data_IF_796942257667
#
_entry.id   IF_796942257667
#
_cell.length_a   1.000
_cell.length_b   1.000
_cell.length_c   1.000
_cell.angle_alpha   90.00
_cell.angle_beta   90.00
_cell.angle_gamma   90.00
#
_symmetry.space_group_name_H-M   'P 1'
#
loop_
_entity.id
_entity.type
_entity.pdbx_description
1 polymer ?
#
# COMPACT_ATOMS: atom_id res chain seq x y z
N UNK A 1 -51.66 19.06 65.07
CA UNK A 1 -51.06 20.03 64.24
C UNK A 1 -51.84 19.85 63.36
N UNK A 2 -51.50 21.74 62.94
CA UNK A 2 -52.31 22.06 61.57
C UNK A 2 -51.14 21.84 60.28
N UNK A 3 -51.03 21.12 59.39
CA UNK A 3 -50.31 20.91 58.76
C UNK A 3 -50.65 22.45 58.22
N UNK A 4 -49.63 23.19 57.19
CA UNK A 4 -49.91 23.76 56.44
C UNK A 4 -50.35 23.66 55.29
N UNK A 5 -51.36 23.51 53.82
CA UNK A 5 -51.44 23.14 53.06
C UNK A 5 -49.91 23.57 51.67
N UNK A 6 -49.07 22.37 51.31
CA UNK A 6 -47.78 22.27 50.75
C UNK A 6 -48.47 23.81 49.34
N UNK A 7 -47.45 24.94 49.32
CA UNK A 7 -47.65 25.51 48.08
C UNK A 7 -47.52 24.49 47.30
N UNK A 8 -48.38 25.28 45.88
CA UNK A 8 -48.48 24.37 44.62
C UNK A 8 -47.07 25.32 44.11
N UNK A 9 -46.47 23.85 43.15
CA UNK A 9 -45.24 23.99 42.54
C UNK A 9 -45.34 25.29 41.47
N UNK A 10 -44.46 25.96 41.38
CA UNK A 10 -44.59 27.30 40.35
C UNK A 10 -43.49 25.96 39.28
N UNK A 11 -44.15 25.97 37.95
CA UNK A 11 -43.24 25.60 37.10
C UNK A 11 -41.95 26.81 36.81
N UNK A 12 -40.78 26.32 36.39
CA UNK A 12 -39.61 26.56 35.94
C UNK A 12 -39.87 27.72 34.72
N UNK A 13 -38.63 29.15 34.89
CA UNK A 13 -38.80 29.96 33.41
C UNK A 13 -37.51 29.39 32.97
N UNK A 14 -37.53 29.64 31.48
CA UNK A 14 -36.47 29.55 30.57
C UNK A 14 -36.19 30.65 29.70
N UNK A 15 -34.58 31.29 29.76
CA UNK A 15 -34.44 32.30 29.30
C UNK A 15 -33.16 31.64 27.59
N UNK A 16 -33.60 32.43 26.73
CA UNK A 16 -32.32 31.88 25.64
C UNK A 16 -31.31 32.64 25.47
N UNK A 17 -29.95 32.79 25.20
CA UNK A 17 -29.11 33.71 24.90
C UNK A 17 -29.08 34.35 23.38
N UNK A 18 -28.62 35.57 22.95
CA UNK A 18 -28.80 36.74 22.03
C UNK A 18 -28.25 35.93 20.91
N UNK A 19 -27.64 34.88 20.61
CA UNK A 19 -26.73 34.26 20.24
C UNK A 19 -27.32 33.29 19.12
N UNK A 20 -27.91 32.65 17.76
CA UNK A 20 -27.47 33.90 17.03
C UNK A 20 -28.70 35.26 17.24
N UNK A 21 -28.88 36.22 16.72
CA UNK A 21 -29.46 37.58 16.82
C UNK A 21 -30.75 37.08 15.86
N UNK A 22 -32.29 37.33 16.15
CA UNK A 22 -33.01 36.87 15.81
C UNK A 22 -33.29 37.41 14.39
N UNK A 23 -33.65 36.72 13.46
CA UNK A 23 -33.56 36.72 11.87
C UNK A 23 -32.23 36.55 11.20
N UNK A 24 -31.39 36.32 11.72
CA UNK A 24 -29.91 36.85 11.10
C UNK A 24 -29.76 35.37 10.08
N UNK A 25 -29.15 35.17 9.28
CA UNK A 25 -28.36 34.13 8.14
C UNK A 25 -27.13 33.46 8.72
N UNK A 26 -27.04 32.36 9.39
CA UNK A 26 -26.13 32.17 10.04
C UNK A 26 -25.74 30.59 9.28
N UNK A 27 -24.66 29.92 9.35
CA UNK A 27 -24.43 28.75 9.23
C UNK A 27 -25.10 27.67 9.74
N UNK A 28 -25.31 26.38 9.08
CA UNK A 28 -26.39 25.60 9.54
C UNK A 28 -26.11 24.40 10.76
N UNK A 29 -24.82 24.75 11.08
CA UNK A 29 -24.02 24.04 12.55
C UNK A 29 -23.94 25.57 13.80
N UNK A 30 -24.58 25.11 14.70
CA UNK A 30 -25.02 26.37 15.37
C UNK A 30 -24.85 26.06 17.37
N UNK A 31 -24.17 26.85 17.77
CA UNK A 31 -24.21 26.34 19.19
C UNK A 31 -25.02 27.39 20.08
N UNK A 32 -25.68 26.94 20.68
CA UNK A 32 -27.17 27.83 21.14
C UNK A 32 -26.95 27.43 23.17
N UNK A 33 -26.87 28.62 23.90
CA UNK A 33 -26.95 28.74 24.56
C UNK A 33 -28.32 28.98 25.50
N UNK A 34 -28.54 28.20 26.79
CA UNK A 34 -30.01 29.05 27.46
C UNK A 34 -29.25 28.33 28.76
N UNK A 35 -30.52 29.01 30.04
CA UNK A 35 -30.27 29.06 31.21
C UNK A 35 -31.93 28.84 31.39
N UNK A 36 -32.33 28.72 32.49
CA UNK A 36 -33.13 27.81 33.57
C UNK A 36 -33.60 28.30 34.69
N UNK A 37 -34.57 29.28 35.54
CA UNK A 37 -34.74 29.49 36.70
C UNK A 37 -36.14 29.30 37.11
N UNK A 38 -35.80 28.62 38.75
CA UNK A 38 -37.37 28.01 39.61
C UNK A 38 -37.26 28.61 40.68
N UNK A 39 -38.38 29.37 41.34
CA UNK A 39 -38.50 30.53 41.92
C UNK A 39 -38.66 29.49 43.59
N UNK A 40 -39.37 28.35 43.25
CA UNK A 40 -39.64 27.23 44.24
C UNK A 40 -38.78 26.25 44.31
N UNK A 41 -37.87 25.97 42.99
CA UNK A 41 -37.08 24.30 43.22
C UNK A 41 -35.66 24.48 42.92
N UNK A 42 -35.63 23.70 41.75
CA UNK A 42 -34.12 23.85 40.82
C UNK A 42 -34.27 23.20 39.87
N UNK A 43 -33.97 23.46 38.95
CA UNK A 43 -33.61 23.01 36.94
C UNK A 43 -33.07 21.50 37.62
N UNK A 44 -33.80 20.39 37.03
CA UNK A 44 -32.71 18.96 36.95
C UNK A 44 -32.60 19.09 35.41
N UNK A 45 -33.36 19.16 34.38
CA UNK A 45 -33.20 18.78 32.85
C UNK A 45 -33.70 20.42 32.16
N UNK A 46 -33.00 20.06 30.29
CA UNK A 46 -33.96 21.26 29.59
C UNK A 46 -34.72 20.21 28.72
N UNK A 47 -35.33 20.78 27.88
CA UNK A 47 -36.28 19.63 27.00
C UNK A 47 -36.20 20.72 25.63
N UNK A 48 -35.25 20.25 24.65
CA UNK A 48 -35.33 21.02 23.42
C UNK A 48 -35.93 20.24 22.15
N UNK A 49 -35.98 21.13 21.06
CA UNK A 49 -36.57 20.73 19.93
C UNK A 49 -36.32 21.67 18.91
N UNK A 50 -36.55 21.50 17.46
CA UNK A 50 -36.50 22.89 16.45
C UNK A 50 -37.38 22.06 15.25
N UNK A 51 -37.82 23.35 14.57
CA UNK A 51 -38.81 23.05 13.44
C UNK A 51 -37.84 23.73 12.16
N UNK A 52 -37.57 23.02 11.74
CA UNK A 52 -37.17 23.31 9.92
C UNK A 52 -38.67 23.86 9.05
N UNK A 53 -38.56 25.43 8.68
CA UNK A 53 -39.94 25.57 7.76
C UNK A 53 -38.70 25.94 6.54
N UNK A 54 -39.65 24.96 5.17
CA UNK A 54 -39.00 25.20 4.20
C UNK A 54 -39.87 26.36 3.12
N UNK A 55 -39.08 27.38 3.02
CA UNK A 55 -39.85 28.95 2.67
C UNK A 55 -40.56 28.63 1.27
N UNK A 56 -39.82 28.28 0.60
CA UNK A 56 -40.58 27.78 -0.77
C UNK A 56 -41.89 26.54 -0.93
N UNK A 57 -41.65 25.58 -0.32
CA UNK A 57 -42.03 24.96 -0.51
C UNK A 57 -43.68 24.52 0.46
N UNK A 58 -43.50 25.60 1.88
CA UNK A 58 -44.45 26.14 2.79
C UNK A 58 -44.78 25.01 3.65
N UNK A 59 -44.03 24.35 3.48
CA UNK A 59 -44.09 22.55 4.76
C UNK A 59 -43.17 23.23 6.17
N UNK A 60 -43.41 22.24 6.79
CA UNK A 60 -42.83 22.43 8.64
C UNK A 60 -42.27 21.00 8.51
N UNK A 61 -40.97 20.44 8.72
CA UNK A 61 -40.61 19.31 9.80
C UNK A 61 -40.32 19.28 11.06
N UNK A 62 -40.67 19.15 11.74
CA UNK A 62 -41.14 19.27 13.53
C UNK A 62 -40.42 18.39 14.05
N UNK A 63 -39.06 18.96 14.84
CA UNK A 63 -38.49 17.45 15.36
C UNK A 63 -39.25 17.36 16.93
N UNK A 64 -39.45 16.05 17.29
CA UNK A 64 -39.74 15.89 18.73
C UNK A 64 -38.75 15.83 19.98
N UNK A 65 -39.77 17.02 21.28
CA UNK A 65 -39.01 16.88 22.15
C UNK A 65 -37.52 15.94 22.79
N UNK A 66 -36.48 16.35 22.38
CA UNK A 66 -35.36 15.78 23.51
C UNK A 66 -35.23 16.39 24.99
N UNK A 67 -34.28 15.33 25.78
CA UNK A 67 -33.83 15.68 27.10
C UNK A 67 -32.45 15.91 26.99
N UNK A 68 -32.11 17.04 28.03
CA UNK A 68 -30.32 17.30 27.79
C UNK A 68 -30.34 17.93 29.36
N UNK A 69 -29.54 17.20 30.04
CA UNK A 69 -28.64 18.15 31.34
C UNK A 69 -28.13 19.30 31.12
N UNK A 70 -27.58 19.75 29.83
CA UNK A 70 -26.68 20.55 29.37
C UNK A 70 -27.47 21.69 29.09
N UNK A 71 -26.78 23.16 29.09
CA UNK A 71 -27.13 24.34 29.21
C UNK A 71 -27.13 25.14 28.12
N UNK A 72 -25.90 24.40 26.95
CA UNK A 72 -25.43 24.48 25.57
C UNK A 72 -26.05 23.03 24.53
N UNK A 73 -25.83 23.50 23.11
CA UNK A 73 -25.67 22.20 22.56
C UNK A 73 -25.44 22.80 21.43
N UNK A 74 -24.80 22.13 20.62
CA UNK A 74 -24.31 22.50 19.11
C UNK A 74 -24.96 21.83 18.33
N UNK A 75 -25.80 22.00 17.10
CA UNK A 75 -27.09 21.68 16.67
C UNK A 75 -26.31 21.70 14.93
N UNK A 76 -27.00 20.48 14.38
CA UNK A 76 -26.67 20.47 13.04
C UNK A 76 -28.13 20.62 12.53
N UNK A 77 -28.46 21.29 11.90
CA UNK A 77 -29.63 22.01 11.60
C UNK A 77 -29.96 21.20 9.97
N UNK A 78 -31.24 20.77 9.59
CA UNK A 78 -31.65 20.62 8.43
C UNK A 78 -31.46 22.04 7.35
N UNK A 79 -30.73 21.53 6.46
CA UNK A 79 -30.60 22.21 5.30
C UNK A 79 -30.84 22.05 3.49
N UNK A 80 -31.24 22.22 3.00
CA UNK A 80 -31.57 22.27 1.68
C UNK A 80 -31.42 22.91 0.68
N UNK A 81 -31.73 22.71 -0.99
CA UNK A 81 -31.07 23.89 -1.63
C UNK A 81 -31.65 25.16 -2.12
N UNK A 82 -32.79 25.29 -1.01
CA UNK A 82 -33.94 26.46 -0.61
C UNK A 82 -33.40 27.06 0.67
N UNK A 83 -33.61 28.18 0.65
CA UNK A 83 -34.05 28.87 1.93
C UNK A 83 -34.66 28.06 3.04
N UNK A 84 -33.94 27.79 4.39
CA UNK A 84 -34.99 27.48 5.00
C UNK A 84 -35.02 28.58 6.37
N UNK A 85 -35.86 28.80 7.14
CA UNK A 85 -35.42 28.83 8.43
C UNK A 85 -35.45 28.47 9.60
N UNK A 86 -34.50 28.09 10.92
CA UNK A 86 -35.11 27.45 11.75
C UNK A 86 -36.07 28.05 13.18
N UNK A 87 -36.41 27.14 13.76
CA UNK A 87 -37.38 27.48 14.89
C UNK A 87 -37.10 26.76 16.22
N UNK A 88 -36.00 27.42 17.08
CA UNK A 88 -35.43 26.14 18.13
C UNK A 88 -36.07 26.73 19.76
N UNK A 89 -36.42 25.71 19.89
CA UNK A 89 -37.26 26.35 21.12
C UNK A 89 -37.09 25.46 22.43
N UNK A 90 -36.95 25.56 23.74
CA UNK A 90 -35.77 25.07 24.74
C UNK A 90 -37.13 25.40 25.87
N UNK A 91 -36.86 24.34 26.97
CA UNK A 91 -37.63 24.79 28.03
C UNK A 91 -37.14 24.07 29.15
N UNK A 92 -36.85 24.52 30.54
CA UNK A 92 -36.21 23.83 31.92
C UNK A 92 -37.43 22.87 32.43
N UNK A 93 -37.15 22.24 32.88
CA UNK A 93 -37.61 20.96 34.16
C UNK A 93 -37.66 21.25 35.23
N UNK A 94 -38.29 20.96 36.24
CA UNK A 94 -37.80 21.35 37.57
C UNK A 94 -37.47 19.92 38.26
N UNK A 95 -37.51 20.22 39.66
CA UNK A 95 -37.02 19.01 40.72
C UNK A 95 -38.17 18.40 40.95
N UNK A 96 -39.48 18.81 40.32
CA UNK A 96 -40.90 18.06 40.95
C UNK A 96 -41.54 17.67 39.76
N UNK A 97 -40.54 17.68 38.39
CA UNK A 97 -40.98 17.37 37.02
C UNK A 97 -42.14 18.12 36.34
N UNK A 98 -42.08 19.57 36.59
CA UNK A 98 -42.87 20.48 36.04
C UNK A 98 -42.15 21.20 34.91
N UNK A 99 -42.68 21.64 33.81
CA UNK A 99 -42.06 21.73 32.33
C UNK A 99 -42.39 23.23 32.75
N UNK A 100 -41.32 24.15 31.47
CA UNK A 100 -41.88 25.90 31.58
C UNK A 100 -43.15 25.46 30.74
N UNK A 101 -44.09 26.09 31.09
CA UNK A 101 -45.43 26.25 29.52
C UNK A 101 -45.43 27.38 28.98
N UNK A 102 -44.28 28.10 28.51
CA UNK A 102 -43.79 28.62 27.55
C UNK A 102 -42.02 29.05 27.26
N UNK A 103 -41.95 27.74 26.54
CA UNK A 103 -40.68 27.29 25.90
C UNK A 103 -39.91 28.73 25.56
N UNK A 104 -38.78 29.14 26.02
CA UNK A 104 -37.72 29.80 25.20
C UNK A 104 -37.71 29.69 23.36
N UNK A 105 -38.07 30.31 22.90
CA UNK A 105 -37.95 30.57 21.26
C UNK A 105 -36.79 31.24 20.20
N UNK A 106 -36.30 30.86 19.47
CA UNK A 106 -35.16 31.53 18.65
C UNK A 106 -35.42 31.14 17.32
N UNK A 107 -35.41 32.40 16.35
CA UNK A 107 -35.68 32.00 14.72
C UNK A 107 -34.30 32.86 14.28
N UNK A 108 -34.19 32.25 13.00
CA UNK A 108 -32.56 32.50 12.48
C UNK A 108 -32.69 31.49 10.85
N UNK A 109 -32.24 31.84 9.89
CA UNK A 109 -31.85 31.80 8.56
C UNK A 109 -30.75 30.76 8.52
N UNK A 110 -30.60 29.36 7.49
CA UNK A 110 -29.52 28.75 7.75
C UNK A 110 -28.97 28.80 6.15
N UNK A 111 -27.58 28.95 6.21
CA UNK A 111 -26.85 28.92 4.52
C UNK A 111 -27.62 27.95 4.25
N UNK A 112 -27.73 27.79 2.82
CA UNK A 112 -27.97 26.53 1.75
C UNK A 112 -26.62 25.09 2.45
N UNK A 113 -26.52 24.33 2.67
CA UNK A 113 -25.54 23.43 2.54
C UNK A 113 -25.72 22.34 1.66
N UNK A 114 -24.76 21.74 0.95
CA UNK A 114 -24.71 21.02 -0.23
C UNK A 114 -23.65 19.82 0.86
N UNK A 115 -24.53 18.52 -0.17
CA UNK A 115 -23.26 17.77 0.57
C UNK A 115 -22.24 17.71 -0.13
N UNK A 116 -20.91 17.14 1.28
CA UNK A 116 -19.79 16.68 0.31
C UNK A 116 -19.20 15.84 -0.65
N UNK A 117 -18.81 15.97 -1.82
CA UNK A 117 -18.19 15.16 -2.53
C UNK A 117 -16.73 14.31 -2.74
N UNK A 118 -16.99 12.88 -2.58
CA UNK A 118 -16.05 12.09 -2.31
C UNK A 118 -15.34 11.73 -3.21
N UNK A 119 -14.21 11.82 -3.07
CA UNK A 119 -13.21 10.96 -4.50
C UNK A 119 -12.51 9.95 -3.82
N UNK A 120 -12.62 8.84 -4.72
CA UNK A 120 -11.52 7.52 -4.37
C UNK A 120 -10.24 8.02 -5.38
N UNK A 121 -9.02 8.50 -5.05
CA UNK A 121 -7.56 8.37 -5.42
C UNK A 121 -7.09 7.14 -5.81
N UNK A 122 -7.45 5.90 -5.01
CA UNK A 122 -6.70 4.60 -5.21
C UNK A 122 -7.21 3.27 -4.24
N UNK A 123 -7.44 2.40 -4.83
CA UNK A 123 -7.58 1.58 -5.84
C UNK A 123 -8.01 2.46 -7.08
N UNK A 124 -7.36 2.31 -8.66
CA UNK A 124 -8.05 2.83 -9.81
C UNK A 124 -8.88 1.55 -10.15
N UNK A 125 -9.58 1.95 -11.03
CA UNK A 125 -10.83 0.81 -11.55
C UNK A 125 -10.02 -0.70 -12.48
N UNK A 126 -10.28 -1.54 -12.15
CA UNK A 126 -9.95 -3.19 -12.55
C UNK A 126 -8.73 -2.83 -12.13
N UNK A 127 -8.04 -1.96 -11.14
CA UNK A 127 -6.71 -2.70 -10.35
C UNK A 127 -6.37 -4.03 -10.11
N UNK A 128 -5.42 -5.09 -9.85
CA UNK A 128 -5.13 -6.07 -9.87
C UNK A 128 -4.45 -6.25 -8.35
N UNK A 129 -4.66 -6.85 -7.32
CA UNK A 129 -4.29 -7.02 -6.30
C UNK A 129 -3.67 -8.59 -5.80
N UNK A 130 -2.17 -8.76 -5.29
CA UNK A 130 -2.42 -10.35 -4.31
C UNK A 130 -3.78 -9.87 -3.04
N UNK A 131 -3.98 -11.31 -3.19
CA UNK A 131 -4.50 -11.31 -1.60
C UNK A 131 -4.09 -12.32 -0.77
N UNK A 132 -4.03 -12.54 0.47
CA UNK A 132 -3.66 -13.35 1.35
C UNK A 132 -4.30 -13.77 2.62
N UNK A 133 -4.88 -14.78 3.15
CA UNK A 133 -6.24 -15.08 4.14
C UNK A 133 -5.79 -14.28 5.65
N UNK A 134 -4.61 -13.75 5.70
CA UNK A 134 -4.09 -13.31 6.83
C UNK A 134 -3.40 -11.91 6.58
N UNK A 135 -2.76 -10.96 7.79
CA UNK A 135 -1.70 -9.80 7.39
C UNK A 135 -0.59 -10.55 7.93
N UNK A 136 0.35 -9.99 7.28
CA UNK A 136 2.03 -9.96 7.59
C UNK A 136 2.56 -8.56 8.02
N UNK A 137 4.03 -8.56 8.37
CA UNK A 137 4.55 -7.63 8.57
C UNK A 137 4.75 -6.91 6.57
N UNK A 138 4.86 -7.73 6.41
CA UNK A 138 4.84 -7.46 4.44
C UNK A 138 3.67 -7.05 3.78
N UNK A 139 2.08 -7.67 4.62
CA UNK A 139 0.85 -7.36 3.47
C UNK A 139 -0.10 -6.99 4.67
N UNK A 140 -0.13 -5.68 4.82
CA UNK A 140 -1.19 -5.61 5.52
C UNK A 140 -2.91 -5.28 5.27
N UNK A 141 -3.05 -5.81 3.98
CA UNK A 141 -3.91 -5.88 3.35
C UNK A 141 -3.93 -4.83 1.67
N UNK A 142 -5.56 -4.06 1.32
CA UNK A 142 -5.50 -3.59 -0.03
C UNK A 142 -5.75 -2.06 0.58
N UNK A 143 -4.63 -1.81 0.31
CA UNK A 143 -4.43 -0.31 0.50
C UNK A 143 -5.53 0.81 -0.45
N UNK A 144 -6.30 1.76 0.48
CA UNK A 144 -7.20 2.30 -0.08
C UNK A 144 -6.95 3.56 0.28
N UNK A 145 -6.69 5.13 -0.38
CA UNK A 145 -6.56 6.51 -0.81
C UNK A 145 -7.78 7.12 -1.13
N UNK A 146 -8.66 8.54 -0.31
CA UNK A 146 -9.77 8.78 -1.07
C UNK A 146 -9.42 10.36 -0.15
N UNK A 147 -10.23 11.21 -0.94
CA UNK A 147 -10.64 12.42 -0.19
C UNK A 147 -11.62 12.90 -0.43
N UNK A 148 -12.49 13.94 -0.07
CA UNK A 148 -13.48 14.99 0.14
C UNK A 148 -13.19 16.26 0.21
N UNK A 149 -14.36 17.03 -0.32
CA UNK A 149 -14.46 18.27 -0.25
C UNK A 149 -15.65 18.73 -0.12
N UNK A 150 -15.74 19.65 0.90
CA UNK A 150 -17.31 20.34 1.36
C UNK A 150 -17.00 22.14 0.62
N UNK A 151 -18.07 22.61 -0.26
CA UNK A 151 -17.69 23.44 -0.65
C UNK A 151 -18.52 24.85 0.11
N UNK A 152 -18.72 24.47 0.95
CA UNK A 152 -20.03 25.35 1.60
C UNK A 152 -19.08 26.00 2.33
N UNK A 153 -19.67 27.31 2.97
CA UNK A 153 -19.29 28.46 3.65
C UNK A 153 -18.81 27.85 4.98
N UNK A 154 -18.21 27.45 5.40
CA UNK A 154 -17.31 27.08 6.35
C UNK A 154 -17.57 25.82 6.67
N UNK A 155 -17.72 24.90 5.48
CA UNK A 155 -18.22 23.44 5.61
C UNK A 155 -16.69 22.83 5.77
N UNK A 156 -16.47 21.20 6.49
CA UNK A 156 -15.28 20.36 6.82
C UNK A 156 -16.20 19.37 6.86
N UNK A 157 -15.30 18.35 5.75
CA UNK A 157 -15.56 17.28 5.97
C UNK A 157 -14.94 16.84 7.34
N UNK A 158 -15.50 16.06 8.47
CA UNK A 158 -15.24 15.44 9.30
C UNK A 158 -15.00 13.90 9.75
N UNK A 159 -15.32 13.17 8.76
CA UNK A 159 -15.10 12.06 8.95
C UNK A 159 -15.19 11.29 7.18
N UNK A 160 -14.83 9.95 7.30
CA UNK A 160 -15.47 9.32 5.90
C UNK A 160 -15.55 7.64 6.16
N UNK A 161 -16.12 7.47 5.46
CA UNK A 161 -16.50 5.67 5.06
C UNK A 161 -16.12 4.98 4.14
N UNK A 162 -15.95 3.98 4.11
CA UNK A 162 -15.60 2.54 3.16
C UNK A 162 -16.70 1.63 3.18
N UNK A 163 -16.42 1.06 2.00
CA UNK A 163 -17.27 -0.58 2.34
C UNK A 163 -17.06 -1.49 1.12
N UNK A 164 -16.70 -2.54 1.37
CA UNK A 164 -16.24 -4.02 0.31
C UNK A 164 -17.74 -4.03 -0.05
N UNK A 165 -17.96 -4.20 -1.35
CA UNK A 165 -19.33 -5.01 -2.08
C UNK A 165 -20.40 -3.89 -1.43
N UNK A 166 -21.47 -5.18 -0.85
CA UNK A 166 -22.60 -4.68 -0.47
C UNK A 166 -22.63 -4.24 1.37
N UNK A 167 -21.27 -4.81 1.84
CA UNK A 167 -20.76 -4.86 3.07
C UNK A 167 -21.26 -3.58 3.88
N UNK A 168 -20.93 -3.50 5.18
CA UNK A 168 -21.46 -2.51 6.19
C UNK A 168 -20.45 -1.46 5.43
N UNK A 169 -20.74 -0.24 5.96
CA UNK A 169 -20.32 0.91 5.92
C UNK A 169 -19.27 1.38 7.31
N UNK A 170 -17.93 1.66 7.38
CA UNK A 170 -16.97 1.85 8.27
C UNK A 170 -16.42 3.18 8.44
N UNK A 171 -16.73 3.84 9.39
CA UNK A 171 -16.25 4.96 9.19
C UNK A 171 -15.03 5.60 10.09
N UNK A 172 -14.31 6.33 9.44
CA UNK A 172 -13.00 6.92 10.07
C UNK A 172 -12.54 7.97 9.54
N UNK A 173 -11.80 8.60 10.56
CA UNK A 173 -10.62 9.89 9.86
C UNK A 173 -9.52 9.88 8.75
N UNK A 174 -9.13 8.89 8.42
CA UNK A 174 -8.04 8.29 7.39
C UNK A 174 -8.73 8.46 6.87
N UNK A 175 -7.62 9.15 5.96
CA UNK A 175 -7.64 9.08 4.29
C UNK A 175 -6.94 8.31 3.36
N UNK A 176 -5.91 7.66 4.47
CA UNK A 176 -5.87 6.17 3.68
C UNK A 176 -5.79 5.08 4.80
N UNK A 177 -5.87 4.02 4.40
CA UNK A 177 -5.83 2.61 4.71
C UNK A 177 -5.71 1.68 4.30
N UNK A 178 -5.94 0.25 4.92
CA UNK A 178 -5.83 -1.04 4.65
C UNK A 178 -6.88 -1.68 4.98
N UNK A 179 -7.35 -2.08 3.98
CA UNK A 179 -8.68 -3.06 3.60
C UNK A 179 -8.19 -4.20 4.10
N UNK A 180 -8.44 -5.16 5.37
CA UNK A 180 -8.14 -6.41 5.76
C UNK A 180 -8.75 -7.75 5.19
N UNK A 181 -8.28 -8.83 4.69
CA UNK A 181 -8.67 -10.12 4.19
C UNK A 181 -9.91 -10.12 4.46
N UNK A 182 -10.29 -10.20 5.61
CA UNK A 182 -11.92 -10.57 5.85
C UNK A 182 -13.00 -9.51 5.39
N UNK A 183 -12.84 -8.54 5.20
CA UNK A 183 -13.68 -7.89 4.48
C UNK A 183 -14.33 -8.31 2.73
N UNK A 184 -13.24 -8.78 2.46
CA UNK A 184 -13.50 -10.03 1.49
C UNK A 184 -14.00 -11.04 1.15
N UNK A 185 -15.08 -10.95 0.56
CA UNK A 185 -15.70 -12.70 0.80
C UNK A 185 -16.70 -13.17 -0.61
N UNK A 186 -16.28 -13.94 -1.25
CA UNK A 186 -14.62 -14.12 -1.68
C UNK A 186 -13.84 -13.78 -1.12
N UNK A 187 -12.48 -14.06 -0.29
CA UNK A 187 -10.95 -13.22 -0.99
C UNK A 187 -10.63 -13.42 -2.66
N UNK A 188 -10.94 -13.67 -3.43
CA UNK A 188 -10.31 -14.05 -4.23
C UNK A 188 -11.52 -13.82 -5.23
N UNK A 189 -11.25 -12.68 -6.20
CA UNK A 189 -11.97 -12.40 -7.13
C UNK A 189 -12.23 -11.30 -7.20
N UNK A 190 -13.53 -10.70 -7.94
CA UNK A 190 -13.87 -9.25 -8.47
C UNK A 190 -14.46 -8.54 -6.71
N UNK A 191 -14.29 -7.17 -6.85
CA UNK A 191 -14.88 -6.58 -5.79
C UNK A 191 -14.66 -4.99 -5.89
N UNK A 192 -16.16 -3.99 -5.26
CA UNK A 192 -16.32 -2.89 -5.25
C UNK A 192 -15.88 -1.99 -4.21
N UNK A 193 -15.13 -1.51 -4.03
CA UNK A 193 -14.87 -0.76 -2.89
C UNK A 193 -15.45 0.82 -3.30
N UNK A 194 -16.05 1.10 -2.14
CA UNK A 194 -16.75 2.38 -2.04
C UNK A 194 -16.75 3.02 -0.91
N UNK A 195 -16.80 4.38 -1.32
CA UNK A 195 -16.10 5.31 -0.02
C UNK A 195 -17.23 6.43 -0.17
N UNK A 196 -17.44 7.13 0.97
CA UNK A 196 -17.92 8.19 1.19
C UNK A 196 -17.74 9.00 2.13
N UNK A 197 -18.20 10.41 2.72
CA UNK A 197 -17.71 11.45 3.64
C UNK A 197 -19.13 11.98 4.19
N UNK A 198 -18.42 12.52 5.27
CA UNK A 198 -19.90 13.28 6.13
C UNK A 198 -19.03 14.80 6.40
N UNK A 199 -19.96 15.53 6.39
CA UNK A 199 -19.13 17.03 6.21
C UNK A 199 -19.76 17.40 7.99
N UNK A 200 -19.33 18.34 8.57
CA UNK A 200 -19.92 18.93 9.89
C UNK A 200 -21.43 19.65 10.03
N UNK A 201 -22.16 19.47 9.39
CA UNK A 201 -23.57 19.33 9.29
C UNK A 201 -24.22 18.42 9.32
N UNK A 202 -23.64 17.07 9.09
CA UNK A 202 -24.39 15.82 9.32
C UNK A 202 -24.39 15.13 8.07
N UNK A 203 -24.39 15.95 6.76
CA UNK A 203 -24.45 15.28 5.72
C UNK A 203 -23.44 14.47 5.32
N UNK A 204 -24.11 13.45 4.62
CA UNK A 204 -23.50 12.29 3.93
C UNK A 204 -23.56 12.39 2.32
N UNK A 205 -22.49 12.30 1.52
CA UNK A 205 -22.42 12.47 0.19
C UNK A 205 -23.26 11.10 -0.05
N UNK A 206 -23.83 11.25 -0.83
CA UNK A 206 -25.08 10.37 -1.52
C UNK A 206 -24.71 9.76 -2.84
N UNK A 207 -23.61 9.57 -3.23
CA UNK A 207 -23.19 8.85 -4.39
C UNK A 207 -22.03 8.56 -4.12
N UNK A 208 -20.90 9.43 -3.37
CA UNK A 208 -19.90 8.44 -3.26
C UNK A 208 -18.70 8.09 -4.49
N UNK A 209 -17.79 7.81 -4.08
CA UNK A 209 -17.17 7.48 -5.38
C UNK A 209 -16.71 5.49 -5.02
N UNK A 210 -16.50 5.01 -5.88
CA UNK A 210 -16.19 3.52 -6.31
C UNK A 210 -15.02 3.40 -7.32
N UNK A 211 -14.32 2.30 -6.74
CA UNK A 211 -13.74 0.94 -7.47
C UNK A 211 -14.18 -0.74 -7.82
N UNK A 212 -13.58 -0.84 -9.32
CA UNK A 212 -13.53 -2.32 -8.97
C UNK A 212 -12.26 -2.91 -9.20
N UNK A 213 -11.82 -3.57 -7.89
CA UNK A 213 -10.69 -4.11 -8.00
C UNK A 213 -10.58 -5.42 -8.39
N UNK A 214 -9.86 -6.34 -8.70
CA UNK A 214 -9.61 -7.58 -8.56
C UNK A 214 -8.10 -8.06 -7.81
N UNK A 215 -9.06 -9.39 -6.62
CA UNK A 215 -8.33 -9.86 -5.61
C UNK A 215 -7.56 -11.23 -6.26
N UNK A 216 -6.71 -11.84 -6.30
CA UNK A 216 -5.73 -13.10 -6.71
C UNK A 216 -4.94 -13.29 -5.27
N UNK A 217 -5.36 -14.50 -5.08
CA UNK A 217 -4.88 -15.16 -3.67
C UNK A 217 -4.21 -16.41 -4.32
N UNK A 218 -2.94 -16.20 -4.38
CA UNK A 218 -1.62 -16.92 -4.70
C UNK A 218 -1.76 -18.43 -4.53
N UNK A 219 -1.97 -19.66 -5.43
CA UNK A 219 -1.97 -21.20 -5.33
C UNK A 219 -0.76 -21.82 -5.03
N UNK A 220 -0.08 -21.34 -6.05
CA UNK A 220 1.60 -21.51 -5.34
C UNK A 220 1.72 -23.19 -5.98
N UNK A 221 0.99 -23.56 -7.10
CA UNK A 221 1.04 -25.02 -7.23
C UNK A 221 2.16 -25.39 -7.93
N UNK A 222 2.43 -24.57 -8.68
CA UNK A 222 4.10 -25.08 -9.27
C UNK A 222 5.48 -24.36 -8.51
N UNK A 223 6.16 -25.23 -9.31
CA UNK A 223 7.41 -24.38 -8.49
C UNK A 223 8.24 -23.29 -9.26
N UNK A 224 8.66 -23.12 -10.28
CA UNK A 224 9.47 -22.49 -10.81
C UNK A 224 9.02 -21.83 -12.10
N UNK A 225 9.13 -20.64 -12.34
CA UNK A 225 8.93 -19.41 -13.06
C UNK A 225 10.24 -18.96 -13.57
N UNK A 226 10.95 -19.40 -14.79
CA UNK A 226 11.81 -18.83 -15.50
C UNK A 226 11.46 -17.50 -16.06
N UNK A 227 11.79 -16.20 -15.72
CA UNK A 227 11.52 -15.21 -16.33
C UNK A 227 13.10 -14.59 -17.67
N UNK A 228 12.94 -14.75 -18.20
CA UNK A 228 14.02 -14.68 -19.45
C UNK A 228 13.96 -13.38 -19.90
N UNK A 229 15.15 -12.57 -19.54
CA UNK A 229 15.80 -11.22 -20.46
C UNK A 229 16.61 -11.09 -21.15
N UNK A 230 16.97 -12.26 -22.00
CA UNK A 230 17.61 -12.52 -23.28
C UNK A 230 17.51 -12.04 -23.99
N UNK A 231 18.55 -11.00 -24.56
CA UNK A 231 18.04 -10.31 -25.77
C UNK A 231 19.15 -10.79 -26.86
N UNK A 232 18.28 -11.17 -27.88
CA UNK A 232 19.02 -11.95 -29.26
C UNK A 232 20.11 -11.14 -29.80
N UNK A 233 21.22 -12.13 -30.06
CA UNK A 233 22.38 -11.17 -30.59
C UNK A 233 22.75 -10.00 -29.22
N UNK A 234 22.41 -9.88 -28.72
CA UNK A 234 23.50 -9.01 -27.73
C UNK A 234 24.17 -9.52 -26.45
N UNK A 235 25.28 -10.65 -26.94
CA UNK A 235 26.27 -11.22 -26.84
C UNK A 235 27.27 -10.54 -26.80
N UNK A 236 28.58 -10.56 -25.70
CA UNK A 236 30.04 -10.06 -26.13
C UNK A 236 30.20 -10.02 -27.46
N UNK A 237 31.17 -9.69 -28.63
CA UNK A 237 32.00 -9.87 -29.81
C UNK A 237 32.76 -11.45 -29.47
N UNK A 238 32.14 -11.86 -30.55
CA UNK A 238 33.15 -13.09 -30.60
C UNK A 238 32.32 -14.65 -29.67
N UNK A 239 31.36 -14.66 -28.84
CA UNK A 239 30.28 -15.25 -27.85
C UNK A 239 29.48 -15.88 -29.15
N UNK A 240 28.94 -17.09 -29.24
CA UNK A 240 28.51 -18.33 -29.88
C UNK A 240 27.84 -18.48 -29.54
N UNK A 241 26.22 -17.91 -29.18
CA UNK A 241 25.35 -18.19 -28.54
C UNK A 241 23.81 -17.37 -28.58
N UNK A 242 22.86 -18.00 -29.00
CA UNK A 242 21.56 -17.68 -29.07
C UNK A 242 20.98 -17.85 -28.10
N UNK A 243 19.79 -16.80 -27.94
CA UNK A 243 18.42 -17.09 -26.97
C UNK A 243 18.54 -18.52 -26.51
N UNK A 244 18.41 -19.57 -27.53
CA UNK A 244 18.01 -20.45 -27.59
C UNK A 244 18.98 -21.63 -26.43
N UNK A 245 20.17 -20.85 -26.58
CA UNK A 245 20.98 -21.55 -26.14
C UNK A 245 20.92 -21.36 -24.35
N UNK A 246 20.76 -20.38 -24.11
CA UNK A 246 19.99 -19.59 -22.78
C UNK A 246 19.08 -20.44 -22.10
N UNK A 247 17.69 -20.14 -22.75
CA UNK A 247 16.44 -21.43 -22.42
C UNK A 247 16.93 -22.87 -22.27
N UNK A 248 17.38 -23.42 -22.73
CA UNK A 248 18.75 -25.09 -22.65
C UNK A 248 19.10 -24.69 -21.70
N UNK A 249 19.63 -24.02 -21.75
CA UNK A 249 20.92 -24.18 -20.01
C UNK A 249 20.27 -23.95 -18.84
N UNK A 250 19.36 -22.95 -18.68
CA UNK A 250 18.46 -22.54 -17.20
C UNK A 250 17.09 -24.21 -17.08
N UNK A 251 16.82 -24.67 -18.47
CA UNK A 251 16.26 -25.50 -18.81
C UNK A 251 16.73 -26.91 -17.99
N UNK A 252 17.70 -27.25 -18.13
CA UNK A 252 18.80 -28.20 -17.85
C UNK A 252 19.25 -27.97 -16.17
N UNK A 253 19.30 -26.96 -15.65
CA UNK A 253 19.77 -26.66 -14.16
C UNK A 253 18.54 -26.88 -13.32
N UNK A 254 17.61 -26.17 -14.16
CA UNK A 254 16.30 -26.05 -13.15
C UNK A 254 15.26 -27.16 -13.47
N UNK A 255 15.70 -28.68 -14.00
CA UNK A 255 14.38 -29.36 -14.46
C UNK A 255 13.62 -29.21 -15.45
N UNK A 256 13.44 -27.96 -16.60
CA UNK A 256 12.54 -27.68 -17.33
C UNK A 256 11.29 -27.24 -16.77
N UNK A 257 11.50 -25.92 -15.85
CA UNK A 257 10.66 -25.23 -15.47
C UNK A 257 9.68 -24.60 -16.98
N UNK A 258 8.42 -23.80 -16.25
CA UNK A 258 8.06 -22.67 -17.27
C UNK A 258 8.72 -21.81 -17.65
N UNK A 259 9.05 -21.19 -18.83
CA UNK A 259 9.71 -20.34 -19.08
C UNK A 259 8.71 -18.97 -19.66
N UNK A 260 9.09 -17.75 -19.11
CA UNK A 260 7.90 -16.56 -19.72
C UNK A 260 9.51 -16.10 -20.32
N UNK A 261 9.49 -15.72 -21.72
CA UNK A 261 10.56 -14.74 -22.46
C UNK A 261 10.06 -13.25 -22.72
N UNK A 262 10.74 -12.58 -21.69
CA UNK A 262 10.04 -11.45 -21.27
C UNK A 262 10.10 -10.37 -22.53
N UNK A 263 11.30 -10.93 -23.51
CA UNK A 263 11.28 -9.85 -24.51
C UNK A 263 10.24 -10.00 -25.52
N UNK A 264 9.42 -11.08 -25.68
CA UNK A 264 8.36 -10.96 -26.90
C UNK A 264 7.07 -11.16 -25.95
N UNK A 265 6.93 -11.41 -24.22
CA UNK A 265 5.76 -11.06 -23.95
C UNK A 265 5.20 -9.97 -22.82
N UNK A 266 6.43 -9.68 -22.22
CA UNK A 266 6.61 -8.26 -21.35
C UNK A 266 6.51 -9.12 -20.04
N UNK A 267 5.79 -8.46 -18.64
CA UNK A 267 5.96 -9.03 -17.71
C UNK A 267 5.24 -9.99 -17.30
N UNK A 268 4.82 -11.37 -16.82
CA UNK A 268 3.87 -11.99 -16.34
C UNK A 268 3.39 -11.21 -15.52
N UNK A 269 1.82 -11.38 -16.09
CA UNK A 269 0.48 -10.85 -14.98
C UNK A 269 0.43 -11.61 -13.74
N UNK A 270 -0.35 -11.01 -13.05
CA UNK A 270 -0.28 -11.89 -11.35
C UNK A 270 -0.84 -12.98 -11.46
N UNK A 271 -1.82 -13.28 -12.65
CA UNK A 271 -3.04 -14.90 -12.44
C UNK A 271 -1.49 -15.97 -12.92
N UNK A 272 -0.43 -15.23 -13.67
CA UNK A 272 0.44 -15.84 -13.97
C UNK A 272 1.29 -16.47 -12.79
N UNK A 273 1.94 -15.47 -12.27
CA UNK A 273 2.52 -15.64 -10.91
C UNK A 273 1.91 -15.99 -9.90
N UNK A 274 0.99 -16.11 -9.38
CA UNK A 274 0.10 -17.01 -8.32
C UNK A 274 0.05 -18.22 -8.60
N UNK A 275 0.79 -18.60 -9.61
CA UNK A 275 0.96 -20.50 -9.37
C UNK A 275 2.28 -20.82 -9.38
N UNK A 276 3.26 -20.04 -8.84
CA UNK A 276 4.81 -20.04 -8.95
C UNK A 276 5.13 -19.84 -7.70
N UNK A 277 5.53 -20.60 -6.76
CA UNK A 277 6.30 -20.56 -5.45
C UNK A 277 7.81 -19.44 -5.72
N UNK A 278 8.41 -19.36 -7.41
CA UNK A 278 9.62 -19.01 -6.93
C UNK A 278 9.68 -18.64 -8.63
N UNK A 279 10.25 -17.31 -8.69
CA UNK A 279 10.27 -16.56 -9.64
C UNK A 279 12.19 -16.66 -9.96
N UNK A 280 12.36 -17.02 -10.80
CA UNK A 280 13.85 -16.89 -11.20
C UNK A 280 14.39 -16.25 -12.29
N UNK A 281 14.64 -14.82 -11.95
CA UNK A 281 14.52 -13.41 -13.13
C UNK A 281 16.19 -13.50 -13.53
N UNK A 282 16.44 -13.70 -14.95
CA UNK A 282 17.94 -13.77 -15.58
C UNK A 282 18.68 -12.94 -16.78
N UNK A 283 19.49 -12.17 -16.71
CA UNK A 283 19.78 -11.26 -17.98
C UNK A 283 20.82 -11.97 -17.94
N UNK A 284 21.47 -12.27 -18.85
CA UNK A 284 23.09 -13.20 -18.61
C UNK A 284 23.89 -12.47 -19.66
N UNK A 285 22.93 -11.69 -20.89
CA UNK A 285 23.99 -11.64 -21.89
C UNK A 285 23.44 -9.97 -22.16
N UNK A 286 22.90 -9.15 -21.44
CA UNK A 286 22.94 -7.59 -21.09
C UNK A 286 23.87 -7.43 -20.67
N UNK A 287 25.26 -7.23 -21.36
CA UNK A 287 26.44 -6.16 -20.81
C UNK A 287 27.19 -5.07 -20.85
N UNK A 288 26.46 -4.41 -21.92
CA UNK A 288 26.54 -2.94 -22.09
C UNK A 288 26.99 -2.31 -21.01
N UNK A 289 27.68 -1.41 -21.41
CA UNK A 289 28.11 0.14 -20.47
C UNK A 289 26.80 0.25 -20.77
N UNK A 290 26.18 1.07 -21.56
CA UNK A 290 24.94 1.91 -22.04
C UNK A 290 24.01 0.88 -21.15
N UNK A 291 23.67 1.11 -20.11
CA UNK A 291 22.60 1.09 -18.89
C UNK A 291 21.37 0.75 -18.68
N UNK A 292 20.55 0.42 -19.99
CA UNK A 292 19.36 0.34 -20.27
C UNK A 292 18.92 -0.57 -20.39
N UNK A 293 19.52 -2.02 -20.64
CA UNK A 293 19.08 -3.35 -21.20
C UNK A 293 18.25 -3.91 -20.36
N UNK A 294 18.42 -4.26 -19.09
CA UNK A 294 17.62 -4.71 -17.81
C UNK A 294 16.33 -4.39 -17.59
N UNK A 295 15.51 -4.85 -17.67
CA UNK A 295 14.09 -4.46 -17.39
C UNK A 295 13.23 -4.56 -16.20
N UNK A 296 14.13 -5.44 -15.41
CA UNK A 296 13.68 -5.74 -13.78
C UNK A 296 13.65 -4.58 -13.39
N UNK A 297 13.84 -3.36 -12.98
CA UNK A 297 13.74 -2.27 -12.46
C UNK A 297 13.12 -1.57 -12.46
N UNK A 298 11.97 -2.05 -13.90
CA UNK A 298 10.43 -1.28 -14.59
C UNK A 298 9.01 -2.01 -13.28
N UNK A 299 9.73 -3.59 -13.18
CA UNK A 299 8.67 -3.56 -12.16
C UNK A 299 8.74 -3.99 -10.84
N UNK A 300 9.21 -3.47 -10.08
CA UNK A 300 10.00 -3.58 -8.86
C UNK A 300 8.46 -3.55 -8.21
N UNK A 301 7.46 -3.06 -8.39
CA UNK A 301 6.12 -2.79 -7.89
C UNK A 301 5.23 -4.47 -7.91
N UNK A 302 5.35 -4.97 -8.55
CA UNK A 302 4.87 -6.02 -9.00
C UNK A 302 5.95 -7.25 -8.42
N UNK A 303 6.74 -7.38 -8.41
CA UNK A 303 7.89 -8.14 -7.50
C UNK A 303 7.48 -8.13 -6.41
N UNK A 304 7.27 -6.57 -5.68
CA UNK A 304 7.30 -6.73 -4.26
C UNK A 304 5.84 -7.25 -4.04
N UNK A 305 5.01 -6.97 -4.79
CA UNK A 305 4.00 -7.43 -4.18
C UNK A 305 3.77 -9.11 -4.43
N UNK A 306 4.12 -9.72 -5.44
CA UNK A 306 4.31 -10.65 -5.19
C UNK A 306 5.70 -11.68 -4.17
N UNK A 307 6.60 -10.99 -4.04
CA UNK A 307 7.05 -11.48 -2.47
C UNK A 307 6.30 -11.15 -1.17
N UNK A 308 5.53 -10.30 -1.45
CA UNK A 308 4.92 -9.28 -0.25
C UNK A 308 3.67 -10.57 0.17
N UNK A 309 3.47 -11.86 -0.59
CA UNK A 309 2.67 -12.88 -0.33
C UNK A 309 3.12 -14.06 -0.34
N UNK A 310 4.43 -13.53 -0.30
CA UNK A 310 5.25 -15.70 0.19
C UNK A 310 5.59 -16.19 -1.38
N UNK A 311 5.82 -15.42 -2.69
CA UNK A 311 7.23 -15.58 -3.52
C UNK A 311 7.95 -15.50 -3.47
N UNK A 312 9.09 -16.28 -3.79
CA UNK A 312 10.43 -16.65 -3.01
C UNK A 312 10.95 -16.01 -4.98
N UNK A 313 12.58 -15.26 -5.01
CA UNK A 313 13.35 -14.37 -5.93
C UNK A 313 14.54 -15.38 -6.14
N UNK A 314 15.02 -15.86 -7.50
CA UNK A 314 16.67 -15.98 -7.80
C UNK A 314 16.64 -14.59 -8.77
N UNK A 315 17.97 -14.08 -8.56
CA UNK A 315 18.21 -12.58 -9.32
C UNK A 315 19.25 -13.07 -10.16
N UNK A 316 19.69 -13.22 -11.13
CA UNK A 316 20.91 -13.50 -12.30
C UNK A 316 21.03 -12.35 -13.04
N UNK A 317 22.24 -11.88 -13.45
CA UNK A 317 22.39 -11.10 -14.66
C UNK A 317 24.33 -10.46 -14.62
N UNK A 318 24.30 -9.74 -15.61
CA UNK A 318 25.63 -9.34 -16.11
C UNK A 318 25.16 -7.79 -15.42
N UNK A 319 26.10 -7.38 -14.56
CA UNK A 319 25.29 -6.16 -13.82
C UNK A 319 24.47 -5.63 -13.50
N UNK A 320 23.79 -7.06 -13.21
CA UNK A 320 21.87 -6.70 -13.02
C UNK A 320 21.71 -5.46 -11.47
N UNK A 321 22.77 -5.13 -11.10
CA UNK A 321 22.56 -4.51 -9.64
C UNK A 321 22.90 -2.79 -10.38
N UNK A 322 23.39 -2.89 -11.44
CA UNK A 322 23.99 -1.66 -12.05
C UNK A 322 22.73 -1.20 -12.79
N UNK A 323 21.74 -1.75 -13.20
CA UNK A 323 20.32 -1.38 -14.00
C UNK A 323 19.03 -0.51 -12.70
N UNK A 324 20.17 -0.42 -11.58
CA UNK A 324 18.98 -0.05 -10.62
C UNK A 324 19.53 1.02 -10.09
N UNK A 325 20.94 1.79 -10.63
CA UNK A 325 21.33 2.89 -10.54
C UNK A 325 22.04 3.36 -12.23
N UNK A 326 21.68 3.14 -12.86
CA UNK A 326 22.29 3.10 -14.40
C UNK A 326 23.22 4.39 -14.17
N UNK A 327 23.01 5.40 -13.86
CA UNK A 327 23.95 7.11 -14.08
C UNK A 327 24.92 6.85 -12.78
N UNK A 328 24.51 6.22 -11.80
CA UNK A 328 25.55 6.12 -10.54
C UNK A 328 27.02 5.57 -11.10
N UNK A 329 27.84 6.09 -10.65
CA UNK A 329 28.98 5.33 -10.57
C UNK A 329 29.00 4.46 -9.49
N UNK A 330 29.59 3.48 -9.30
CA UNK A 330 29.80 2.39 -8.39
C UNK A 330 31.22 2.50 -7.59
N UNK A 331 31.20 2.21 -6.32
CA UNK A 331 30.83 1.76 -5.61
C UNK A 331 28.82 2.59 -5.25
N UNK A 332 27.52 1.91 -5.19
CA UNK A 332 26.53 2.40 -5.27
C UNK A 332 25.63 2.11 -3.98
N UNK A 333 25.36 3.49 -2.79
CA UNK A 333 24.69 2.85 -1.74
C UNK A 333 23.19 2.99 -2.36
N UNK A 334 22.51 2.16 -1.62
CA UNK A 334 21.32 2.45 -1.70
C UNK A 334 20.19 2.74 -1.03
N UNK A 335 19.32 3.68 -0.86
CA UNK A 335 18.67 4.02 0.36
C UNK A 335 17.45 3.04 0.94
N UNK A 336 17.42 3.64 1.86
CA UNK A 336 15.87 2.94 2.94
C UNK A 336 14.89 3.42 2.20
N UNK A 337 13.57 2.06 1.86
CA UNK A 337 12.54 2.78 1.22
C UNK A 337 12.47 2.16 -0.78
N UNK A 338 13.93 1.78 -0.81
CA UNK A 338 14.01 0.90 -2.33
C UNK A 338 14.13 -0.46 -2.58
N UNK A 339 13.45 -0.94 -3.64
CA UNK A 339 13.69 -2.91 -3.48
C UNK A 339 14.97 -2.85 -2.97
N UNK A 340 15.66 -2.97 -3.54
CA UNK A 340 17.39 -3.67 -3.47
C UNK A 340 17.98 -3.11 -1.83
N UNK A 341 17.53 -2.39 -1.07
CA UNK A 341 17.37 -1.50 -0.05
C UNK A 341 16.68 -2.81 1.08
N UNK A 342 15.11 -2.83 1.06
CA UNK A 342 14.27 -3.84 2.11
C UNK A 342 13.73 -4.56 1.39
N UNK A 343 13.97 -5.17 0.01
CA UNK A 343 13.77 -6.86 -0.14
C UNK A 343 14.85 -7.77 -0.29
N UNK A 344 16.37 -7.01 -1.09
CA UNK A 344 17.13 -7.62 -1.15
C UNK A 344 18.36 -7.42 0.48
N UNK A 345 17.81 -6.72 0.75
CA UNK A 345 19.16 -6.05 1.89
C UNK A 345 20.47 -5.94 1.70
N UNK A 346 20.49 -5.06 0.68
CA UNK A 346 21.58 -4.79 -0.23
C UNK A 346 21.80 -3.38 0.16
N UNK A 347 22.41 -2.76 1.28
CA UNK A 347 22.72 -1.82 1.32
C UNK A 347 23.89 -0.56 0.46
N UNK A 348 24.91 -1.41 -0.01
CA UNK A 348 25.70 -0.65 -0.85
C UNK A 348 26.29 -2.14 -2.35
N UNK A 349 26.56 -1.68 -3.53
CA UNK A 349 26.70 -2.50 -3.65
C UNK A 349 27.64 -1.97 -5.27
N UNK A 350 29.33 -2.51 -5.30
CA UNK A 350 30.35 -1.94 -6.09
C UNK A 350 30.37 -2.91 -7.32
N UNK A 351 31.36 -2.66 -8.52
CA UNK A 351 31.45 -3.55 -9.33
C UNK A 351 32.98 -3.51 -9.98
N UNK A 352 33.32 -4.14 -9.96
CA UNK A 352 35.36 -4.77 -10.67
C UNK A 352 35.22 -3.94 -12.07
N UNK A 353 36.52 -3.93 -12.07
CA UNK A 353 36.93 -3.63 -13.76
C UNK A 353 36.58 -4.09 -14.84
N UNK A 354 36.33 -3.29 -15.90
CA UNK A 354 35.91 -3.56 -16.85
C UNK A 354 36.93 -4.63 -17.82
N UNK A 355 38.08 -4.89 -16.98
CA UNK A 355 38.86 -5.69 -17.14
C UNK A 355 38.97 -6.90 -17.07
N UNK A 356 38.82 -8.14 -17.90
CA UNK A 356 38.63 -9.74 -17.68
C UNK A 356 39.31 -10.16 -16.61
N UNK A 357 38.61 -10.63 -15.13
CA UNK A 357 39.57 -11.13 -14.22
C UNK A 357 38.71 -12.13 -13.15
N UNK A 358 37.41 -12.23 -13.68
CA UNK A 358 36.76 -13.15 -12.96
C UNK A 358 36.92 -14.52 -13.67
N UNK A 359 37.44 -15.64 -12.79
CA UNK A 359 37.74 -16.85 -13.22
C UNK A 359 36.34 -17.37 -12.14
N UNK A 360 35.92 -17.20 -11.87
CA UNK A 360 34.43 -18.06 -11.19
C UNK A 360 34.24 -17.50 -9.86
N UNK A 361 33.58 -17.66 -9.06
CA UNK A 361 33.38 -17.91 -7.66
C UNK A 361 33.52 -18.70 -6.22
N UNK A 362 33.77 -18.58 -5.29
CA UNK A 362 34.34 -19.70 -4.28
C UNK A 362 32.89 -19.46 -3.47
N UNK A 363 32.33 -20.71 -3.14
CA UNK A 363 31.47 -21.17 -2.15
C UNK A 363 31.57 -21.01 -1.09
N UNK A 364 30.90 -20.77 -0.18
CA UNK A 364 30.99 -20.51 1.25
C UNK A 364 29.62 -21.49 2.27
N UNK A 365 30.41 -22.04 2.96
CA UNK A 365 29.78 -22.96 3.78
C UNK A 365 29.55 -24.45 2.80
N UNK A 366 27.91 -24.55 2.93
CA UNK A 366 27.76 -26.09 1.66
C UNK A 366 27.73 -25.99 0.41
N UNK A 367 28.06 -24.11 -0.27
CA UNK A 367 28.01 -24.36 -1.35
C UNK A 367 29.41 -24.66 -2.16
N UNK A 368 29.45 -24.91 -3.16
CA UNK A 368 30.33 -25.84 -4.04
C UNK A 368 31.22 -24.36 -5.24
N UNK A 369 32.63 -24.50 -4.88
CA UNK A 369 33.03 -23.63 -5.78
C UNK A 369 33.01 -23.71 -7.43
N UNK A 370 32.63 -22.93 -8.16
CA UNK A 370 32.18 -22.53 -9.28
C UNK A 370 32.93 -21.60 -10.26
N UNK A 371 33.24 -22.26 -11.59
CA UNK A 371 33.85 -22.02 -12.24
C UNK A 371 33.48 -21.13 -13.80
N UNK A 372 33.84 -20.15 -14.18
CA UNK A 372 33.49 -19.43 -15.55
C UNK A 372 33.72 -20.77 -16.31
N UNK A 373 32.93 -20.86 -17.61
CA UNK A 373 33.20 -21.77 -18.85
C UNK A 373 33.66 -20.91 -20.00
N UNK A 374 35.45 -21.06 -19.73
CA UNK A 374 36.38 -19.91 -20.44
C UNK A 374 36.43 -20.63 -21.69
N UNK A 375 35.37 -21.68 -22.29
CA UNK A 375 35.44 -22.25 -23.53
C UNK A 375 34.19 -21.11 -24.35
N UNK A 376 33.68 -20.83 -23.42
CA UNK A 376 31.86 -20.04 -24.27
C UNK A 376 32.96 -18.82 -24.58
N UNK A 377 34.10 -18.10 -23.33
CA UNK A 377 34.27 -16.96 -23.88
C UNK A 377 35.90 -16.95 -24.54
N UNK A 378 36.17 -18.13 -24.95
CA UNK A 378 37.75 -17.80 -25.81
C UNK A 378 38.20 -17.13 -26.70
N UNK A 379 36.93 -16.62 -27.47
CA UNK A 379 37.16 -15.95 -28.77
C UNK A 379 36.64 -14.37 -28.30
N UNK A 380 35.86 -14.45 -27.02
CA UNK A 380 35.02 -13.31 -26.76
C UNK A 380 35.97 -11.75 -26.51
N UNK A 381 36.26 -10.95 -27.31
CA UNK A 381 36.61 -9.69 -26.98
C UNK A 381 35.88 -8.93 -26.24
N UNK A 382 36.65 -8.18 -25.35
CA UNK A 382 37.84 -8.58 -24.31
C UNK A 382 38.24 -9.72 -23.31
N UNK A 383 37.04 -10.60 -23.56
CA UNK A 383 37.14 -11.78 -22.32
C UNK A 383 38.17 -12.62 -21.88
N UNK A 384 38.52 -13.10 -23.54
CA UNK A 384 39.47 -14.11 -23.34
C UNK A 384 39.17 -14.93 -22.37
N UNK A 385 38.22 -15.78 -21.78
CA UNK A 385 37.73 -16.98 -21.29
C UNK A 385 37.47 -16.45 -19.63
N UNK A 386 37.60 -15.08 -19.61
CA UNK A 386 37.20 -14.61 -18.78
C UNK A 386 35.80 -13.80 -18.28
N UNK A 387 35.17 -12.88 -16.66
CA UNK A 387 34.28 -12.54 -17.29
C UNK A 387 35.00 -10.78 -16.88
N UNK A 388 34.24 -10.01 -16.85
CA UNK A 388 34.72 -8.70 -16.11
C UNK A 388 32.94 -7.89 -15.66
N UNK A 389 32.78 -6.63 -14.80
CA UNK A 389 32.43 -5.94 -14.58
C UNK A 389 31.31 -6.68 -13.32
N UNK A 390 31.56 -7.51 -12.64
CA UNK A 390 31.09 -8.19 -11.67
C UNK A 390 30.60 -7.43 -10.43
N UNK A 391 29.41 -7.73 -10.05
CA UNK A 391 28.45 -7.05 -9.12
C UNK A 391 29.56 -7.20 -7.36
N UNK A 392 29.54 -6.85 -7.16
CA UNK A 392 30.29 -6.97 -5.28
C UNK A 392 29.78 -6.52 -4.06
N UNK A 393 28.72 -7.66 -3.44
CA UNK A 393 28.01 -6.99 -2.53
C UNK A 393 27.93 -7.89 -1.58
N UNK A 394 28.16 -6.24 -0.37
CA UNK A 394 29.03 -6.40 0.54
C UNK A 394 27.35 -7.67 1.41
N UNK A 395 27.66 -7.77 2.60
CA UNK A 395 27.07 -8.80 3.59
C UNK A 395 25.85 -7.94 4.09
N UNK A 396 24.69 -7.93 4.94
CA UNK A 396 24.35 -7.17 5.27
C UNK A 396 24.06 -7.80 7.17
N UNK A 397 24.99 -7.80 8.15
CA UNK A 397 24.90 -8.79 9.50
C UNK A 397 23.71 -8.71 9.86
N UNK A 398 23.19 -9.67 9.70
CA UNK A 398 21.48 -10.29 11.13
C UNK A 398 20.60 -10.41 9.57
N UNK A 399 20.81 -10.31 8.11
CA UNK A 399 19.70 -9.89 7.39
C UNK A 399 20.20 -11.24 5.93
N UNK A 400 21.61 -11.36 5.39
CA UNK A 400 21.88 -11.79 4.35
C UNK A 400 23.52 -12.34 4.84
N UNK A 401 23.32 -14.10 3.71
CA UNK A 401 24.62 -14.57 4.12
C UNK A 401 25.35 -14.61 2.68
N UNK A 402 26.28 -14.81 2.77
CA UNK A 402 27.36 -14.64 1.44
C UNK A 402 27.35 -16.11 1.82
N UNK A 403 26.96 -16.58 0.24
CA UNK A 403 27.30 -17.89 -0.09
C UNK A 403 28.04 -17.99 -1.59
N UNK A 404 28.48 -16.82 -2.05
CA UNK A 404 29.87 -16.85 -2.98
C UNK A 404 30.18 -15.72 -3.02
N UNK A 405 31.73 -15.77 -3.24
CA UNK A 405 32.69 -14.82 -3.01
C UNK A 405 33.71 -14.99 -4.58
N UNK A 406 34.04 -13.62 -4.86
CA UNK A 406 34.91 -13.09 -5.97
C UNK A 406 36.01 -13.71 -6.06
N UNK A 407 36.26 -14.58 -7.23
CA UNK A 407 37.60 -15.69 -7.49
C UNK A 407 38.63 -14.96 -8.46
N UNK A 408 39.63 -15.01 -8.31
CA UNK A 408 40.87 -14.90 -9.67
C UNK A 408 41.95 -15.50 -9.66
N UNK A 409 42.63 -15.15 -10.44
CA UNK A 409 44.22 -15.60 -10.66
C UNK A 409 45.02 -15.29 -9.70
N UNK A 410 45.86 -16.29 -9.12
CA UNK A 410 46.51 -15.88 -7.82
C UNK A 410 47.89 -14.78 -8.75
N UNK A 411 48.27 -14.22 -9.66
CA UNK A 411 49.03 -13.23 -9.92
C UNK A 411 47.95 -12.21 -10.44
N UNK A 412 46.72 -11.93 -10.44
CA UNK A 412 45.65 -10.70 -11.03
C UNK A 412 46.44 -9.83 -10.36
N UNK A 413 46.28 -8.81 -11.12
CA UNK A 413 46.65 -7.52 -10.80
C UNK A 413 45.35 -6.78 -9.95
N UNK A 414 44.25 -7.31 -9.56
CA UNK A 414 42.94 -7.05 -9.40
C UNK A 414 42.89 -7.83 -7.65
N UNK A 415 43.49 -8.32 -7.22
CA UNK A 415 43.55 -8.96 -5.99
C UNK A 415 42.89 -9.06 -4.82
N UNK A 416 42.63 -7.35 -4.65
CA UNK A 416 41.62 -7.03 -4.30
C UNK A 416 39.61 -6.97 -4.16
N UNK A 417 39.80 -7.87 -5.03
CA UNK A 417 38.01 -8.43 -5.75
C UNK A 417 38.33 -9.92 -4.86
N UNK A 418 39.48 -10.50 -4.72
CA UNK A 418 39.32 -11.78 -4.10
C UNK A 418 38.94 -11.56 -2.98
N UNK A 419 37.44 -12.72 -3.00
CA UNK A 419 37.07 -12.98 -1.88
C UNK A 419 35.94 -12.26 -0.97
N UNK A 420 35.59 -11.13 -2.06
CA UNK A 420 34.64 -10.05 -1.95
C UNK A 420 33.42 -11.02 -2.79
N UNK A 421 32.40 -10.40 -1.71
CA UNK A 421 30.63 -11.57 -2.05
C UNK A 421 30.22 -10.58 -3.01
N UNK A 422 30.19 -11.81 -4.13
CA UNK A 422 29.17 -11.86 -5.66
C UNK A 422 28.32 -12.34 -5.35
N UNK A 423 27.53 -13.44 -3.87
CA UNK A 423 26.01 -14.22 -4.35
C UNK A 423 25.91 -13.70 -3.11
N UNK A 424 24.58 -13.13 -2.67
CA UNK A 424 24.14 -13.11 -1.12
C UNK A 424 22.65 -13.83 -1.29
N UNK A 425 22.57 -14.67 -0.42
CA UNK A 425 20.52 -14.96 0.16
C UNK A 425 20.67 -14.55 1.45
N UNK A 426 19.24 -14.01 1.15
CA UNK A 426 18.19 -13.65 2.20
C UNK A 426 17.52 -14.79 2.40
N UNK A 427 17.23 -15.06 4.15
CA UNK A 427 16.06 -15.70 4.55
C UNK A 427 14.76 -14.84 5.34
N UNK A 428 13.71 -14.89 4.93
CA UNK A 428 12.80 -13.97 5.04
C UNK A 428 11.83 -14.82 6.25
N UNK A 429 10.97 -14.04 6.78
CA UNK A 429 9.43 -14.82 7.19
C UNK A 429 8.19 -15.16 6.64
N UNK A 430 8.41 -14.67 4.87
CA UNK A 430 7.45 -14.48 4.12
C UNK A 430 7.84 -15.16 2.89
N UNK A 431 9.21 -14.40 2.20
CA UNK A 431 9.80 -14.66 1.09
C UNK A 431 11.47 -14.74 1.25
N UNK A 432 11.71 -15.61 0.39
CA UNK A 432 13.26 -15.65 0.35
C UNK A 432 14.15 -15.01 -1.09
N UNK A 433 15.09 -14.63 -0.93
CA UNK A 433 15.65 -14.09 -2.09
C UNK A 433 16.93 -14.55 -2.35
N UNK A 434 17.53 -14.88 -3.23
CA UNK A 434 18.84 -15.30 -3.84
C UNK A 434 19.60 -13.73 -5.22
N UNK A 435 20.73 -13.73 -4.61
CA UNK A 435 21.33 -12.21 -5.63
C UNK A 435 22.50 -12.53 -6.08
N UNK A 436 22.76 -13.00 -7.11
CA UNK A 436 24.22 -13.33 -7.84
C UNK A 436 24.51 -12.11 -8.75
N UNK A 437 25.87 -11.95 -8.40
CA UNK A 437 26.39 -10.70 -9.04
C UNK A 437 26.92 -10.82 -9.99
N UNK A 438 26.76 -12.14 -10.95
CA UNK A 438 27.73 -12.56 -12.04
C UNK A 438 26.27 -13.63 -12.72
N UNK A 439 26.88 -13.24 -14.04
CA UNK A 439 25.31 -14.28 -14.77
C UNK A 439 26.13 -15.54 -14.87
N UNK A 440 24.72 -16.56 -14.51
CA UNK A 440 25.05 -17.42 -14.21
C UNK A 440 25.12 -18.78 -15.98
N UNK A 441 24.96 -18.26 -17.22
CA UNK A 441 24.90 -18.90 -18.24
C UNK A 441 26.47 -19.26 -18.79
N UNK A 442 27.33 -17.97 -18.05
CA UNK A 442 28.69 -18.45 -18.30
C UNK A 442 29.25 -18.88 -17.14
N UNK A 443 29.07 -19.69 -16.39
CA UNK A 443 29.39 -21.17 -15.16
C UNK A 443 29.81 -21.82 -16.24
N UNK A 444 30.58 -22.72 -15.74
CA UNK A 444 30.80 -24.06 -16.78
C UNK A 444 30.19 -25.17 -15.74
N UNK A 445 28.70 -25.56 -17.21
CA UNK A 445 27.50 -26.27 -17.07
C UNK A 445 27.27 -27.36 -15.71
N UNK A 446 28.45 -28.20 -15.26
CA UNK A 446 28.69 -29.02 -14.38
C UNK A 446 28.53 -28.06 -12.87
N UNK A 447 29.43 -27.40 -12.74
CA UNK A 447 29.43 -26.61 -11.48
C UNK A 447 28.05 -25.34 -11.61
N UNK A 448 27.43 -25.12 -13.24
CA UNK A 448 26.13 -24.41 -12.37
C UNK A 448 24.62 -25.69 -12.23
N UNK A 449 24.94 -26.37 -12.83
CA UNK A 449 24.45 -27.76 -11.88
C UNK A 449 24.18 -27.99 -10.15
N UNK A 450 25.62 -28.21 -10.28
CA UNK A 450 25.56 -28.02 -8.78
C UNK A 450 25.02 -26.87 -7.87
N UNK A 451 25.30 -25.52 -8.23
CA UNK A 451 25.42 -24.62 -7.76
C UNK A 451 23.62 -24.13 -7.93
N UNK A 452 22.62 -24.67 -9.06
CA UNK A 452 21.64 -25.01 -8.94
C UNK A 452 20.50 -25.37 -8.29
N UNK A 453 21.22 -26.74 -7.75
CA UNK A 453 20.92 -27.86 -6.85
C UNK A 453 20.95 -27.52 -5.06
N UNK A 454 22.09 -27.11 -5.13
CA UNK A 454 22.57 -26.48 -3.93
C UNK A 454 21.57 -25.14 -3.60
N UNK A 455 21.48 -24.37 -4.17
CA UNK A 455 20.58 -23.22 -4.02
C UNK A 455 18.71 -23.65 -3.92
N UNK A 456 18.27 -24.56 -4.45
CA UNK A 456 17.31 -24.72 -4.51
C UNK A 456 16.92 -25.72 -3.30
N UNK A 457 18.06 -26.57 -2.64
CA UNK A 457 18.08 -27.35 -1.30
C UNK A 457 17.66 -26.21 -0.06
N UNK A 458 18.97 -25.42 -0.34
CA UNK A 458 19.05 -24.22 0.52
C UNK A 458 18.15 -23.31 0.99
N UNK A 459 17.03 -23.35 -0.11
CA UNK A 459 15.67 -22.53 -0.03
C UNK A 459 14.19 -23.31 0.21
N UNK A 460 14.65 -24.83 0.73
CA UNK A 460 13.67 -25.44 0.72
C UNK A 460 13.10 -26.40 -0.39
N UNK A 461 13.25 -26.03 -1.78
CA UNK A 461 12.79 -26.83 -3.22
C UNK A 461 13.66 -28.26 -3.38
#
# INVERSE_FOLDING_TARGET
MQTNPAYPNMPPNTTLANIPVPNDTIFALVTLHWDGEDDDGYITAYEYRYITHHVYVGDSLVQPWKSTDKTSLTIAFESSDDLNYQIFQVRAVDNKGDVDPTPAEKRFYTYKTTFPITTLISPTNNQVFFAIDHTTDWWSGVQITFTAEDKDFQGEVVEYAWAVDRGPWHWTKDTTLFITPDNFIPLNGKHTIRVTSRDNTNLIDPVGDSAIVRLIQPIFDRRILIIDETIEKDFPFGVVATDEDVDNFYAELFGSPYEWDYTKRGFPPKDTLAHYQMIIWHADNCYSASTAHHKLPNHIREIMDYLNVGGDMIMSGWRILKSFAPLAPFPQAFAEGTFIHDYLHINIADETSSAPDFIGAKGIGTFTTIRVDSAKLANAFPYYGKLAQINIIPSRAGFTDVIYTYNNEDNSPFVQYRGRPCGLRYYGTVFDAVVFGFPIFFIEKGDAKTLAKEILQSLGY
#
